data_IF_143148653449
#
_entry.id   IF_143148653449
#
_cell.length_a   1.000
_cell.length_b   1.000
_cell.length_c   1.000
_cell.angle_alpha   90.00
_cell.angle_beta   90.00
_cell.angle_gamma   90.00
#
_symmetry.space_group_name_H-M   'P 1'
#
loop_
_entity.id
_entity.type
_entity.pdbx_description
1 polymer ?
#
# COMPACT_ATOMS: atom_id res chain seq x y z
N UNK A 1 -4.62 19.30 14.48
CA UNK A 1 -5.59 18.86 15.51
C UNK A 1 -6.11 17.63 14.01
N UNK A 2 -6.50 16.25 14.40
CA UNK A 2 -7.04 15.39 13.29
C UNK A 2 -8.67 15.38 13.49
N UNK A 3 -9.46 15.88 12.24
CA UNK A 3 -10.71 15.73 12.09
C UNK A 3 -11.08 14.46 12.11
N UNK A 4 -12.44 13.96 12.55
CA UNK A 4 -12.90 13.21 12.69
C UNK A 4 -12.63 11.69 12.07
N UNK A 5 -13.51 12.27 10.84
CA UNK A 5 -12.79 11.24 9.52
C UNK A 5 -11.21 10.86 9.45
N UNK A 6 -10.54 11.44 9.49
CA UNK A 6 -8.97 11.35 9.67
C UNK A 6 -8.97 10.39 10.66
N UNK A 7 -9.24 10.19 11.68
CA UNK A 7 -8.98 9.39 12.92
C UNK A 7 -9.96 8.16 12.62
N UNK A 8 -10.81 7.87 12.36
CA UNK A 8 -11.56 7.05 11.66
C UNK A 8 -10.95 6.36 10.94
N UNK A 9 -10.22 7.04 9.93
CA UNK A 9 -9.42 6.37 8.87
C UNK A 9 -8.17 5.24 9.23
N UNK A 10 -7.04 6.74 10.55
CA UNK A 10 -6.38 5.35 11.10
C UNK A 10 -6.68 4.43 11.49
N UNK A 11 -7.85 5.00 12.55
CA UNK A 11 -8.25 3.24 13.10
C UNK A 11 -8.09 2.21 12.56
N UNK A 12 -9.22 2.17 11.17
CA UNK A 12 -9.77 1.51 10.24
C UNK A 12 -7.94 0.82 9.42
N UNK A 13 -7.46 1.67 9.11
CA UNK A 13 -6.22 1.59 8.73
C UNK A 13 -5.61 0.44 9.40
N UNK A 14 -5.26 0.91 10.24
CA UNK A 14 -4.24 0.36 11.31
C UNK A 14 -4.59 -1.42 11.98
N UNK A 15 -5.80 -0.81 11.99
CA UNK A 15 -6.89 -2.60 12.05
C UNK A 15 -6.52 -3.37 10.90
N UNK A 16 -6.39 -2.98 9.35
CA UNK A 16 -6.32 -3.81 8.71
C UNK A 16 -4.56 -3.95 8.42
N UNK A 17 -3.88 -3.28 8.98
CA UNK A 17 -2.16 -3.82 8.98
C UNK A 17 -2.21 -4.54 9.94
N UNK A 18 -2.89 -4.99 10.81
CA UNK A 18 -2.94 -6.21 11.88
C UNK A 18 -3.05 -7.48 11.29
N UNK A 19 -4.64 -7.12 10.46
CA UNK A 19 -4.87 -8.25 10.05
C UNK A 19 -4.47 -8.77 8.54
N UNK A 20 -3.71 -8.19 8.36
CA UNK A 20 -2.52 -8.39 6.64
C UNK A 20 -1.35 -9.07 7.44
N UNK A 21 -1.01 -8.32 8.67
CA UNK A 21 0.16 -8.97 9.21
C UNK A 21 -0.16 -10.40 9.73
N UNK A 22 -1.19 -10.71 10.45
CA UNK A 22 -2.10 -11.97 11.27
C UNK A 22 -2.05 -13.05 9.67
N UNK A 23 -2.40 -12.52 8.72
CA UNK A 23 -2.52 -13.57 7.85
C UNK A 23 -1.13 -14.22 6.68
N UNK A 24 -0.60 -12.99 7.07
CA UNK A 24 1.25 -13.40 6.22
C UNK A 24 1.64 -14.33 7.11
N UNK A 25 1.45 -13.87 8.55
CA UNK A 25 2.43 -14.62 9.56
C UNK A 25 1.83 -16.33 9.48
N UNK A 26 0.33 -16.34 9.37
CA UNK A 26 -0.39 -17.57 10.00
C UNK A 26 0.50 -18.14 8.72
N UNK A 27 0.49 -17.65 7.15
CA UNK A 27 1.13 -18.66 6.39
C UNK A 27 2.21 -18.64 6.15
N UNK A 28 2.90 -18.51 7.24
CA UNK A 28 4.78 -18.51 7.22
C UNK A 28 5.74 -17.56 6.92
N UNK A 29 4.75 -16.48 6.55
CA UNK A 29 5.98 -15.59 5.67
C UNK A 29 6.35 -15.07 6.24
N UNK A 30 6.24 -14.69 7.66
CA UNK A 30 7.41 -14.68 8.63
C UNK A 30 8.13 -15.11 9.51
N UNK A 31 8.39 -16.79 9.06
CA UNK A 31 9.28 -17.87 9.63
C UNK A 31 10.47 -17.35 9.80
N UNK A 32 10.50 -16.56 8.45
CA UNK A 32 12.03 -16.31 8.12
C UNK A 32 12.79 -15.22 7.98
N UNK A 33 13.40 -14.31 8.65
CA UNK A 33 13.48 -12.99 8.27
C UNK A 33 13.54 -12.03 6.87
N UNK A 34 13.13 -11.73 6.43
CA UNK A 34 13.37 -11.30 4.43
C UNK A 34 14.40 -9.92 5.39
N UNK A 35 15.23 -9.34 4.24
CA UNK A 35 15.79 -8.44 4.34
C UNK A 35 14.57 -6.68 3.76
N UNK A 36 14.80 -5.88 4.64
CA UNK A 36 13.99 -4.89 3.65
C UNK A 36 14.09 -4.62 2.03
N UNK A 37 15.32 -4.79 1.73
CA UNK A 37 15.24 -4.77 0.09
C UNK A 37 14.55 -5.67 -0.59
N UNK A 38 14.49 -7.09 0.06
CA UNK A 38 13.51 -7.99 -0.29
C UNK A 38 12.52 -7.73 -0.66
N UNK A 39 11.47 -6.98 0.77
CA UNK A 39 10.15 -6.58 0.96
C UNK A 39 9.95 -5.16 -0.58
N UNK A 40 10.79 -4.17 -0.18
CA UNK A 40 10.58 -3.53 -1.25
C UNK A 40 10.49 -3.97 -3.07
N UNK A 41 11.55 -4.93 -3.08
CA UNK A 41 11.53 -5.91 -4.28
C UNK A 41 9.73 -6.31 -4.72
N UNK A 42 9.61 -7.09 -3.42
CA UNK A 42 8.29 -8.00 -4.16
C UNK A 42 7.54 -6.53 -4.30
N UNK A 43 6.93 -5.45 -4.07
CA UNK A 43 6.12 -4.07 -4.00
C UNK A 43 6.51 -3.72 -5.23
N UNK A 44 7.73 -3.89 -5.36
CA UNK A 44 7.82 -3.74 -7.17
C UNK A 44 7.47 -4.39 -8.36
N UNK A 45 7.10 -5.97 -7.65
CA UNK A 45 6.69 -6.73 -8.80
C UNK A 45 5.11 -7.00 -8.85
N UNK A 46 4.63 -6.41 -8.07
CA UNK A 46 3.08 -5.90 -8.13
C UNK A 46 2.72 -5.22 -8.70
N UNK A 47 3.93 -4.11 -8.94
CA UNK A 47 3.74 -3.04 -9.33
C UNK A 47 3.76 -3.02 -10.73
N UNK A 48 5.21 -4.08 -11.35
CA UNK A 48 5.19 -4.00 -12.34
C UNK A 48 3.97 -5.47 -13.15
N UNK A 49 3.55 -6.17 -12.25
CA UNK A 49 2.12 -7.03 -12.49
C UNK A 49 0.87 -6.50 -13.19
N UNK A 50 0.81 -5.38 -12.58
CA UNK A 50 -0.03 -4.13 -12.69
C UNK A 50 0.40 -3.24 -14.02
N UNK A 51 1.08 -2.95 -14.69
CA UNK A 51 1.62 -2.52 -15.52
C UNK A 51 1.37 -3.41 -16.88
N UNK A 52 1.23 -4.74 -16.53
CA UNK A 52 1.38 -6.08 -17.93
C UNK A 52 -0.13 -5.97 -17.76
N UNK A 53 -1.24 -6.12 -16.62
CA UNK A 53 -2.17 -6.10 -16.76
C UNK A 53 -2.89 -4.76 -17.74
N UNK A 54 -2.61 -3.96 -17.28
CA UNK A 54 -2.80 -2.51 -17.89
C UNK A 54 -2.61 -2.29 -19.90
N UNK A 55 -1.52 -3.16 -20.05
CA UNK A 55 -0.76 -2.94 -21.47
C UNK A 55 -1.67 -4.16 -22.35
N UNK A 56 -2.29 -5.24 -21.26
CA UNK A 56 -2.96 -6.16 -21.86
C UNK A 56 -4.61 -5.89 -22.06
N UNK A 57 -4.80 -4.66 -21.25
CA UNK A 57 -6.40 -4.08 -21.51
C UNK A 57 -7.19 -4.51 -20.34
N UNK A 58 -6.28 -4.57 -19.22
CA UNK A 58 -6.97 -4.84 -17.60
C UNK A 58 -8.26 -6.07 -17.61
N UNK A 59 -7.89 -7.11 -17.95
CA UNK A 59 -8.65 -7.92 -18.29
C UNK A 59 -9.20 -8.54 -16.38
N UNK A 60 -9.93 -9.67 -16.30
CA UNK A 60 -10.22 -9.73 -14.62
C UNK A 60 -9.44 -10.41 -14.21
N UNK A 61 -9.13 -10.19 -12.92
CA UNK A 61 -8.11 -11.23 -11.73
C UNK A 61 -8.56 -12.46 -12.18
N UNK A 62 -7.78 -13.14 -11.84
CA UNK A 62 -7.73 -15.24 -11.89
C UNK A 62 -8.14 -15.34 -10.47
N UNK A 63 -8.02 -14.46 -9.57
CA UNK A 63 -8.30 -14.96 -8.09
C UNK A 63 -9.72 -14.57 -7.63
N UNK A 64 -9.80 -12.98 -7.38
CA UNK A 64 -11.12 -12.42 -6.99
C UNK A 64 -12.18 -11.53 -8.16
N UNK A 65 -13.21 -10.89 -8.22
CA UNK A 65 -14.38 -10.56 -8.62
C UNK A 65 -13.81 -9.10 -8.65
N UNK A 66 -12.34 -8.72 -9.88
CA UNK A 66 -12.14 -7.48 -10.13
C UNK A 66 -11.13 -7.54 -11.30
N UNK A 67 -10.23 -6.81 -11.85
CA UNK A 67 -9.48 -6.08 -12.51
C UNK A 67 -8.63 -6.92 -12.21
N UNK A 68 -7.50 -7.13 -13.18
CA UNK A 68 -6.18 -7.13 -12.47
C UNK A 68 -5.21 -6.50 -11.90
N UNK A 69 -5.38 -4.95 -12.67
CA UNK A 69 -4.57 -4.13 -12.09
C UNK A 69 -5.14 -3.67 -10.37
N UNK A 70 -6.60 -3.82 -10.33
CA UNK A 70 -7.43 -3.96 -9.16
C UNK A 70 -6.55 -4.47 -7.71
N UNK A 71 -6.10 -5.94 -8.45
CA UNK A 71 -5.89 -7.23 -7.35
C UNK A 71 -4.48 -6.36 -7.10
N UNK A 72 -3.72 -5.91 -8.13
CA UNK A 72 -2.15 -5.77 -8.11
C UNK A 72 -1.66 -4.51 -7.18
N UNK A 73 -3.00 -3.18 -7.11
CA UNK A 73 -2.70 -2.39 -6.75
C UNK A 73 -3.01 -3.00 -5.14
N UNK A 74 -3.93 -4.10 -5.03
CA UNK A 74 -4.46 -4.24 -3.77
C UNK A 74 -3.08 -4.85 -2.77
N UNK A 75 -2.69 -5.97 -3.44
CA UNK A 75 -1.54 -6.49 -3.26
C UNK A 75 -0.47 -5.48 -2.74
N UNK A 76 -0.09 -4.43 -3.15
CA UNK A 76 1.20 -3.31 -3.33
C UNK A 76 0.42 -2.89 -1.88
N UNK A 77 -0.70 -2.51 -1.56
CA UNK A 77 -1.01 -2.10 -0.22
C UNK A 77 -1.02 -2.96 0.94
N UNK A 78 -1.37 -4.07 0.47
CA UNK A 78 -1.81 -5.49 1.54
C UNK A 78 -0.34 -5.16 2.25
N UNK A 79 1.14 -5.73 0.71
CA UNK A 79 2.57 -5.48 1.86
C UNK A 79 3.23 -4.47 2.38
N UNK A 80 2.42 -2.95 2.06
CA UNK A 80 3.13 -2.35 2.62
C UNK A 80 2.44 -2.25 4.18
N UNK A 81 1.00 -2.77 4.23
CA UNK A 81 -0.09 -2.90 5.64
C UNK A 81 0.98 -3.99 6.53
N UNK A 82 1.29 -5.14 5.54
CA UNK A 82 2.03 -6.13 6.86
C UNK A 82 3.43 -5.37 7.05
N UNK A 83 4.31 -5.09 6.35
CA UNK A 83 5.35 -4.10 6.97
C UNK A 83 5.34 -3.36 7.63
N UNK A 84 4.09 -1.79 7.63
CA UNK A 84 4.15 -1.07 8.35
C UNK A 84 3.83 -2.09 9.92
N UNK A 85 3.24 -3.07 9.81
CA UNK A 85 2.98 -4.16 11.13
C UNK A 85 3.85 -3.78 12.01
N UNK A 86 4.62 -4.92 11.07
CA UNK A 86 5.84 -5.32 11.54
C UNK A 86 7.10 -4.80 11.63
N UNK A 87 7.17 -3.94 11.49
CA UNK A 87 8.28 -2.77 11.55
C UNK A 87 7.67 -1.13 12.39
N UNK A 88 6.65 -1.24 12.72
CA UNK A 88 5.90 -0.42 13.56
C UNK A 88 6.14 1.09 12.80
N UNK A 89 5.53 1.22 11.47
CA UNK A 89 5.86 2.58 10.85
C UNK A 89 4.15 3.09 10.89
N UNK A 90 4.31 4.38 10.97
CA UNK A 90 3.33 4.78 11.69
C UNK A 90 2.57 5.50 9.77
N UNK A 91 2.28 4.81 8.90
CA UNK A 91 2.02 4.64 7.32
C UNK A 91 0.47 5.48 7.48
N UNK A 92 -0.68 5.21 8.05
CA UNK A 92 -1.66 6.03 8.32
C UNK A 92 -1.83 7.45 8.65
N UNK A 93 -0.93 7.84 9.37
CA UNK A 93 -0.72 9.09 9.90
C UNK A 93 0.22 9.74 8.72
N UNK A 94 1.34 9.09 8.53
CA UNK A 94 1.86 9.78 7.21
C UNK A 94 1.34 10.26 6.20
N UNK A 95 -0.03 9.09 5.67
CA UNK A 95 -0.69 9.22 4.13
C UNK A 95 -1.31 10.83 4.68
N UNK A 96 -2.26 11.21 6.32
CA UNK A 96 -2.78 12.03 6.08
C UNK A 96 -1.97 13.78 6.46
N UNK A 97 -0.76 13.79 6.74
CA UNK A 97 0.17 14.17 7.16
C UNK A 97 0.66 14.45 5.67
N UNK A 98 0.79 13.97 4.68
CA UNK A 98 1.24 14.14 3.22
C UNK A 98 0.66 14.54 2.01
N UNK A 99 -0.70 14.24 2.49
CA UNK A 99 -2.13 14.55 1.69
C UNK A 99 -2.19 16.28 1.83
N UNK A 100 -2.00 15.91 3.00
CA UNK A 100 -2.21 17.54 3.96
C UNK A 100 -0.84 18.78 2.71
N UNK A 101 -0.11 18.19 3.18
CA UNK A 101 1.58 18.52 2.66
C UNK A 101 1.11 19.13 1.10
N UNK A 102 0.34 17.99 0.33
CA UNK A 102 0.91 18.01 -0.87
C UNK A 102 -0.15 18.79 -1.37
N UNK A 103 -1.69 19.44 -0.71
CA UNK A 103 -2.34 20.23 -1.13
C UNK A 103 -1.89 21.46 -0.89
N UNK A 104 -0.54 21.57 -0.26
CA UNK A 104 -0.35 22.96 0.23
C UNK A 104 0.56 23.42 -0.73
N UNK A 105 1.27 22.50 -1.93
CA UNK A 105 1.98 23.12 -2.87
C UNK A 105 1.74 23.54 -3.61
N UNK A 106 2.58 24.37 -4.45
CA UNK A 106 2.33 25.43 -5.72
C UNK A 106 2.09 24.17 -6.50
N UNK A 107 1.39 24.91 -7.67
CA UNK A 107 0.72 23.99 -8.80
C UNK A 107 1.49 23.80 -9.67
N UNK A 108 1.61 22.56 -10.05
CA UNK A 108 2.13 21.63 -10.77
C UNK A 108 3.58 22.06 -10.04
N UNK A 109 3.90 21.68 -9.15
CA UNK A 109 5.07 21.53 -8.27
C UNK A 109 6.25 23.44 -8.75
N UNK A 110 5.50 24.32 -9.12
CA UNK A 110 5.95 25.43 -9.13
C UNK A 110 6.33 25.57 -10.93
N UNK A 111 5.54 24.66 -11.60
CA UNK A 111 6.35 24.52 -13.04
C UNK A 111 6.65 23.61 -13.21
N UNK A 112 7.48 22.44 -12.46
CA UNK A 112 8.29 21.50 -12.76
C UNK A 112 7.19 20.27 -13.10
N UNK A 113 8.26 18.96 -13.96
CA UNK A 113 7.57 18.39 -14.59
C UNK A 113 7.06 17.14 -13.80
N UNK A 114 8.38 17.26 -13.13
CA UNK A 114 8.74 16.09 -12.48
C UNK A 114 9.22 16.68 -11.03
#
# INVERSE_FOLDING_TARGET
MLNYQDANFITAFEGKQIEAYNISKDHGFHEEAKNFGEVIALMHSELSEALEYMRKGNGPSDHINFTGVEEEFADVIIRIMDAAHHLDLRVAEAIIAKMEFNQSRPYKNGGKKF
#
